data_IF_270741456134
#
_entry.id   IF_270741456134
#
_cell.length_a   1.000
_cell.length_b   1.000
_cell.length_c   1.000
_cell.angle_alpha   90.00
_cell.angle_beta   90.00
_cell.angle_gamma   90.00
#
_symmetry.space_group_name_H-M   'P 1'
#
loop_
_entity.id
_entity.type
_entity.pdbx_description
1 polymer ?
#
# COMPACT_ATOMS: atom_id res chain seq x y z
N UNK A 1 6.99 17.03 -22.34
CA UNK A 1 7.51 16.56 -20.47
C UNK A 1 7.79 15.03 -21.21
N UNK A 2 6.80 14.23 -22.47
CA UNK A 2 7.06 12.54 -22.55
C UNK A 2 8.26 12.34 -23.06
N UNK A 3 9.11 13.40 -23.82
CA UNK A 3 10.05 12.97 -24.93
C UNK A 3 11.17 12.23 -24.16
N UNK A 4 11.47 13.09 -23.31
CA UNK A 4 13.36 12.64 -22.27
C UNK A 4 12.98 11.16 -21.74
N UNK A 5 11.47 11.25 -21.21
CA UNK A 5 11.16 9.09 -20.26
C UNK A 5 11.61 8.36 -21.79
N UNK A 6 11.13 8.70 -22.63
CA UNK A 6 11.44 7.68 -23.75
C UNK A 6 12.86 7.39 -24.57
N UNK A 7 13.99 8.57 -24.48
CA UNK A 7 14.94 8.03 -24.64
C UNK A 7 15.82 7.55 -23.80
N UNK A 8 15.71 7.75 -22.38
CA UNK A 8 16.17 7.08 -21.29
C UNK A 8 16.22 5.65 -21.15
N UNK A 9 15.12 5.46 -21.31
CA UNK A 9 14.30 3.73 -21.41
C UNK A 9 15.22 3.07 -22.57
N UNK A 10 15.21 3.71 -23.85
CA UNK A 10 15.76 3.34 -25.35
C UNK A 10 17.28 2.87 -24.65
N UNK A 11 17.82 3.97 -24.38
CA UNK A 11 18.95 3.73 -24.04
C UNK A 11 19.24 2.65 -22.92
N UNK A 12 18.65 2.46 -22.13
CA UNK A 12 18.78 0.76 -21.47
C UNK A 12 18.98 -0.15 -21.51
N UNK A 13 18.01 -0.36 -22.58
CA UNK A 13 17.49 -1.60 -23.50
C UNK A 13 19.00 -1.85 -24.63
N UNK A 14 19.80 -0.81 -24.54
CA UNK A 14 21.19 -0.91 -25.50
C UNK A 14 22.08 -1.98 -24.79
N UNK A 15 22.03 -1.95 -23.42
CA UNK A 15 22.71 -2.43 -22.91
C UNK A 15 22.41 -4.20 -22.47
N UNK A 16 21.35 -4.65 -23.39
CA UNK A 16 20.92 -5.79 -23.10
C UNK A 16 21.14 -6.40 -24.32
N UNK A 17 21.45 -7.63 -24.95
CA UNK A 17 21.48 -8.86 -25.94
C UNK A 17 20.25 -8.62 -26.02
N UNK A 18 20.36 -8.86 -27.55
CA UNK A 18 19.30 -8.12 -28.73
C UNK A 18 17.84 -9.12 -28.78
N UNK A 19 18.29 -10.34 -27.56
CA UNK A 19 16.54 -11.27 -27.68
C UNK A 19 16.40 -10.57 -26.16
N UNK A 20 16.84 -9.80 -25.39
CA UNK A 20 15.86 -9.21 -24.16
C UNK A 20 15.65 -7.75 -24.89
N UNK A 21 15.79 -7.52 -25.80
CA UNK A 21 15.00 -5.93 -25.86
C UNK A 21 13.89 -5.96 -26.07
N UNK A 22 12.61 -5.18 -25.28
CA UNK A 22 11.84 -5.16 -25.72
C UNK A 22 10.81 -4.57 -26.71
N UNK A 23 10.78 -4.67 -27.52
CA UNK A 23 10.10 -3.88 -28.86
C UNK A 23 8.80 -3.18 -28.38
N UNK A 24 8.85 -2.02 -29.14
CA UNK A 24 7.72 -1.48 -28.91
C UNK A 24 6.41 -1.98 -29.58
N UNK A 25 5.45 -2.11 -28.58
CA UNK A 25 4.15 -3.16 -29.08
C UNK A 25 3.42 -2.24 -30.05
N UNK A 26 3.03 -2.73 -31.06
CA UNK A 26 2.56 -2.38 -32.36
C UNK A 26 0.99 -2.33 -31.90
N UNK A 27 0.58 -0.70 -31.36
CA UNK A 27 -0.77 -0.91 -30.69
C UNK A 27 -1.65 -0.50 -32.00
N UNK A 28 -2.55 -0.92 -32.19
CA UNK A 28 -3.21 -0.76 -33.36
C UNK A 28 -4.32 0.54 -32.92
N UNK A 29 -4.30 1.63 -33.71
CA UNK A 29 -4.30 3.46 -33.47
C UNK A 29 -5.85 3.66 -32.93
N UNK A 30 -6.62 2.34 -33.26
CA UNK A 30 -8.16 2.63 -32.83
C UNK A 30 -8.42 2.51 -31.24
N UNK A 31 -7.58 1.04 -30.65
CA UNK A 31 -7.12 0.89 -29.31
C UNK A 31 -6.61 2.07 -28.52
N UNK A 32 -5.95 3.20 -29.16
CA UNK A 32 -4.94 3.82 -28.33
C UNK A 32 -6.68 5.26 -28.16
N UNK A 33 -6.68 5.34 -29.44
CA UNK A 33 -8.37 6.30 -29.31
C UNK A 33 -9.12 5.74 -28.72
N UNK A 34 -9.43 4.66 -28.58
CA UNK A 34 -10.67 3.89 -27.28
C UNK A 34 -10.10 3.88 -25.62
N UNK A 35 -8.97 4.14 -25.33
CA UNK A 35 -8.04 4.23 -24.14
C UNK A 35 -8.52 5.89 -24.18
N UNK A 36 -7.92 6.75 -24.83
CA UNK A 36 -8.21 8.21 -24.13
C UNK A 36 -9.33 8.70 -24.16
N UNK A 37 -10.56 7.99 -24.94
CA UNK A 37 -11.67 8.18 -24.56
C UNK A 37 -12.65 8.10 -23.11
N UNK A 38 -12.07 6.20 -22.52
CA UNK A 38 -12.32 5.41 -21.20
C UNK A 38 -12.22 7.00 -20.13
N UNK A 39 -10.58 7.40 -20.48
CA UNK A 39 -9.71 8.02 -19.62
C UNK A 39 -10.60 9.54 -19.84
N UNK A 40 -10.92 10.14 -20.61
CA UNK A 40 -11.73 11.38 -20.55
C UNK A 40 -13.08 11.21 -20.00
N UNK A 41 -13.85 10.02 -20.51
CA UNK A 41 -15.58 10.12 -19.67
C UNK A 41 -15.30 9.83 -18.19
N UNK A 42 -14.03 9.37 -17.37
CA UNK A 42 -13.48 9.05 -16.29
C UNK A 42 -13.70 10.24 -15.65
N UNK A 43 -12.35 11.51 -16.41
CA UNK A 43 -12.46 12.95 -16.21
C UNK A 43 -13.32 13.53 -15.38
N UNK A 44 -14.36 13.48 -16.80
CA UNK A 44 -15.86 14.27 -16.70
C UNK A 44 -16.68 13.52 -15.28
N UNK A 45 -16.82 11.91 -15.48
CA UNK A 45 -17.39 11.86 -13.95
C UNK A 45 -16.88 12.22 -12.60
N UNK A 46 -15.29 12.42 -12.22
CA UNK A 46 -14.65 12.96 -11.44
C UNK A 46 -15.09 14.09 -11.03
N UNK A 47 -15.45 15.09 -11.85
CA UNK A 47 -15.54 16.71 -12.03
C UNK A 47 -17.06 16.58 -11.82
N UNK A 48 -17.76 15.77 -12.35
CA UNK A 48 -19.60 15.89 -11.80
C UNK A 48 -19.94 15.78 -10.59
N UNK A 49 -18.95 14.78 -9.78
CA UNK A 49 -18.96 13.97 -8.61
C UNK A 49 -18.66 15.23 -7.52
N UNK A 50 -17.36 15.91 -7.89
CA UNK A 50 -16.99 17.04 -7.43
C UNK A 50 -17.82 18.57 -7.12
N UNK A 51 -18.85 18.64 -8.66
CA UNK A 51 -19.63 19.44 -8.83
C UNK A 51 -20.68 19.38 -8.18
N UNK A 52 -21.20 18.20 -7.70
CA UNK A 52 -22.65 18.12 -6.87
C UNK A 52 -22.33 17.74 -5.14
N UNK A 53 -21.00 18.11 -4.99
CA UNK A 53 -21.28 18.40 -3.35
C UNK A 53 -21.13 20.15 -3.35
N UNK A 54 -22.24 21.16 -2.82
CA UNK A 54 -22.23 22.51 -2.57
C UNK A 54 -23.72 22.26 -1.39
N UNK A 55 -23.35 23.53 -0.56
CA UNK A 55 -23.41 22.76 0.82
C UNK A 55 -24.93 22.77 2.00
N UNK A 56 -24.56 22.28 2.56
CA UNK A 56 -25.85 22.17 3.64
C UNK A 56 -25.97 23.07 4.90
N UNK A 57 -25.63 24.02 5.41
CA UNK A 57 -24.93 24.28 6.43
C UNK A 57 -26.47 24.39 8.08
N UNK A 58 -25.96 23.80 8.70
CA UNK A 58 -26.27 24.35 9.96
C UNK A 58 -26.05 23.93 11.49
N UNK A 59 -24.16 24.53 12.05
CA UNK A 59 -24.99 24.90 13.17
C UNK A 59 -24.75 24.35 15.18
N UNK A 60 -23.40 24.23 14.94
CA UNK A 60 -22.88 24.79 16.33
C UNK A 60 -21.92 24.12 17.09
N UNK A 61 -20.97 25.15 17.85
CA UNK A 61 -20.24 24.73 18.95
C UNK A 61 -18.52 24.39 18.60
N UNK A 62 -17.67 25.75 18.09
CA UNK A 62 -16.89 26.15 18.55
C UNK A 62 -15.82 24.92 19.37
N UNK A 63 -14.73 24.21 18.71
CA UNK A 63 -12.73 24.51 19.47
C UNK A 63 -12.20 24.47 17.83
N UNK A 64 -11.22 25.85 18.27
CA UNK A 64 -9.95 25.41 17.22
C UNK A 64 -9.64 25.55 15.88
N UNK A 65 -9.50 26.51 14.90
CA UNK A 65 -8.84 26.52 13.87
C UNK A 65 -7.88 26.87 14.02
N UNK A 66 -6.90 25.47 14.35
CA UNK A 66 -5.67 25.54 14.31
C UNK A 66 -4.98 25.07 12.51
N UNK A 67 -4.68 26.77 12.29
CA UNK A 67 -4.00 26.54 10.76
C UNK A 67 -2.93 25.13 10.67
N UNK A 68 -3.76 24.55 9.42
CA UNK A 68 -2.90 23.50 8.86
C UNK A 68 -1.76 23.90 8.11
N UNK A 69 -0.52 23.71 8.07
CA UNK A 69 0.17 24.42 7.17
C UNK A 69 0.03 23.23 5.61
N UNK A 70 -0.44 24.21 4.76
CA UNK A 70 -0.55 23.24 3.49
C UNK A 70 0.82 22.91 2.78
N UNK A 71 1.83 22.64 3.02
CA UNK A 71 2.88 21.85 2.63
C UNK A 71 3.02 20.61 3.06
N UNK A 72 2.21 20.03 3.74
CA UNK A 72 2.42 18.47 4.75
C UNK A 72 1.98 17.75 3.68
N UNK A 73 2.08 16.40 3.32
CA UNK A 73 1.45 15.67 2.47
C UNK A 73 0.48 15.40 3.44
N UNK A 74 -0.62 14.52 3.05
CA UNK A 74 -1.78 14.16 4.00
C UNK A 74 -1.23 12.97 4.61
N UNK A 75 -1.61 12.98 6.31
CA UNK A 75 -1.33 11.39 6.66
C UNK A 75 -1.70 10.09 5.69
N UNK A 76 -3.00 10.36 5.25
CA UNK A 76 -3.67 9.04 4.08
C UNK A 76 -2.34 8.70 3.22
N UNK A 77 -1.69 9.88 2.27
CA UNK A 77 -1.13 9.86 1.38
C UNK A 77 0.37 9.23 2.16
N UNK A 78 0.82 9.63 3.10
CA UNK A 78 1.93 9.10 4.18
C UNK A 78 1.62 7.72 3.67
N UNK A 79 0.61 7.05 4.44
CA UNK A 79 0.29 5.81 4.78
C UNK A 79 0.41 4.74 3.84
N UNK A 80 -0.38 5.25 2.53
CA UNK A 80 0.15 4.83 0.75
C UNK A 80 1.21 4.43 0.54
N UNK A 81 2.00 5.32 0.67
CA UNK A 81 4.30 5.14 0.31
C UNK A 81 4.26 4.15 1.25
N UNK A 82 4.33 4.21 2.47
CA UNK A 82 4.77 3.36 3.64
C UNK A 82 4.21 1.87 3.35
N UNK A 83 2.86 1.87 2.88
CA UNK A 83 2.22 0.33 2.91
C UNK A 83 2.56 0.13 1.63
N UNK A 84 2.89 1.09 0.22
CA UNK A 84 3.85 0.24 -0.85
C UNK A 84 5.00 -0.06 -0.47
N UNK A 85 5.81 0.77 0.58
CA UNK A 85 7.38 0.21 0.74
C UNK A 85 7.08 -0.92 1.42
N UNK A 86 6.41 -1.01 2.33
CA UNK A 86 6.43 -1.85 2.83
C UNK A 86 6.08 -3.68 1.88
N UNK A 87 5.07 -3.46 1.40
CA UNK A 87 4.65 -4.36 0.45
C UNK A 87 6.12 -4.82 -0.35
N UNK A 88 6.57 -3.62 -0.69
CA UNK A 88 7.82 -4.16 -1.82
C UNK A 88 8.90 -4.61 -1.18
N UNK A 89 9.29 -4.19 0.05
CA UNK A 89 10.15 -5.14 0.99
C UNK A 89 9.85 -6.69 1.32
N UNK A 90 8.75 -6.86 1.80
CA UNK A 90 8.47 -8.18 1.35
C UNK A 90 8.91 -9.22 0.33
N UNK A 91 8.03 -8.51 -0.56
CA UNK A 91 7.93 -9.05 -2.03
C UNK A 91 9.65 -9.51 -2.36
N UNK A 92 10.45 -8.59 -1.97
CA UNK A 92 11.98 -8.52 -2.25
C UNK A 92 12.80 -9.49 -1.67
N UNK A 93 12.20 -9.71 -0.07
CA UNK A 93 12.64 -10.87 0.43
C UNK A 93 12.55 -11.98 -0.03
N UNK A 94 11.36 -12.41 -0.86
CA UNK A 94 10.97 -13.60 -1.18
C UNK A 94 11.42 -14.19 -2.11
N UNK A 95 11.66 -12.97 -2.93
CA UNK A 95 12.60 -13.65 -4.85
C UNK A 95 14.27 -13.30 -3.94
N UNK A 96 14.49 -14.50 -4.39
CA UNK A 96 15.93 -14.63 -5.32
C UNK A 96 16.35 -14.14 -6.18
N UNK A 97 17.54 -13.70 -6.59
CA UNK A 97 18.08 -13.09 -7.32
C UNK A 97 17.98 -11.34 -7.66
N UNK A 98 17.63 -10.65 -6.76
CA UNK A 98 16.56 -9.57 -6.76
C UNK A 98 18.57 -9.07 -6.60
N UNK A 99 19.02 -7.78 -7.34
CA UNK A 99 19.89 -6.65 -7.66
C UNK A 99 20.53 -6.48 -6.28
N UNK A 100 21.42 -6.39 -5.42
CA UNK A 100 21.73 -5.56 -4.42
C UNK A 100 21.38 -4.13 -4.52
N UNK A 101 21.46 -3.46 -5.70
CA UNK A 101 21.02 -2.41 -5.66
C UNK A 101 19.71 -1.65 -4.94
N UNK A 102 18.86 -2.59 -5.54
CA UNK A 102 17.50 -2.31 -5.36
C UNK A 102 16.92 -2.46 -3.76
N UNK A 103 17.71 -3.54 -3.13
CA UNK A 103 17.99 -3.51 -1.33
C UNK A 103 18.47 -2.58 -0.65
N UNK A 104 19.28 -2.37 -1.69
CA UNK A 104 20.15 -0.96 -0.73
C UNK A 104 19.16 0.22 -1.12
N UNK A 105 18.32 0.49 -2.08
CA UNK A 105 17.47 1.69 -2.39
C UNK A 105 16.08 1.44 -1.67
N UNK A 106 15.72 0.71 -1.34
CA UNK A 106 14.73 0.09 -0.49
C UNK A 106 15.16 0.60 1.03
N UNK A 107 16.35 0.21 1.78
CA UNK A 107 16.50 0.42 2.79
C UNK A 107 16.94 1.56 2.87
N UNK A 108 17.43 2.32 1.85
CA UNK A 108 17.60 4.04 1.99
C UNK A 108 16.64 4.64 2.33
N UNK A 109 15.03 4.13 1.56
CA UNK A 109 13.93 4.97 1.66
C UNK A 109 12.98 4.55 2.59
N UNK A 110 14.05 2.93 3.53
CA UNK A 110 13.04 2.87 5.08
C UNK A 110 13.77 3.31 6.30
N UNK A 111 14.98 3.92 5.90
CA UNK A 111 15.75 4.56 6.65
C UNK A 111 15.26 6.08 6.73
N UNK A 112 15.16 6.50 5.45
CA UNK A 112 14.42 7.91 5.62
C UNK A 112 12.75 8.08 6.24
N UNK A 113 11.85 7.07 5.99
CA UNK A 113 10.75 7.15 6.57
C UNK A 113 11.05 6.73 8.28
N UNK A 114 11.91 6.17 8.63
CA UNK A 114 12.00 5.95 10.01
C UNK A 114 12.89 7.60 10.70
N UNK A 115 13.76 8.35 9.78
CA UNK A 115 14.26 9.73 10.38
C UNK A 115 12.54 10.33 10.52
N UNK A 116 11.72 10.36 9.48
CA UNK A 116 10.84 11.30 9.22
C UNK A 116 9.57 10.95 10.61
N UNK A 117 10.25 9.94 11.40
CA UNK A 117 9.18 9.73 12.54
C UNK A 117 8.54 8.57 12.27
N UNK A 118 8.26 7.94 11.05
CA UNK A 118 7.25 6.70 10.84
C UNK A 118 7.80 5.46 11.73
N UNK A 119 6.61 4.99 11.97
CA UNK A 119 6.42 3.41 12.63
C UNK A 119 5.99 2.63 12.13
N UNK A 120 6.46 1.58 11.26
CA UNK A 120 5.42 0.44 11.07
C UNK A 120 5.19 -0.76 12.07
N UNK A 121 3.95 -1.06 12.85
CA UNK A 121 3.95 -2.30 12.89
C UNK A 121 3.15 -3.39 12.73
N UNK A 122 4.06 -4.47 12.33
CA UNK A 122 3.10 -5.50 11.62
C UNK A 122 3.18 -6.65 12.60
N UNK A 123 1.83 -7.13 12.80
CA UNK A 123 1.34 -8.28 13.59
C UNK A 123 1.16 -9.47 13.28
N UNK A 124 2.22 -9.74 12.28
CA UNK A 124 2.18 -10.99 12.11
C UNK A 124 2.62 -12.43 13.05
N UNK A 125 2.31 -13.55 13.40
CA UNK A 125 2.52 -13.70 14.57
C UNK A 125 1.65 -13.63 15.70
N UNK A 126 1.24 -12.22 15.94
CA UNK A 126 1.19 -11.23 17.27
C UNK A 126 -0.17 -12.29 17.64
N UNK A 127 -0.25 -12.72 19.33
CA UNK A 127 -1.41 -13.68 19.73
C UNK A 127 -2.63 -12.01 19.59
N UNK A 128 -3.77 -12.74 19.28
CA UNK A 128 -4.67 -12.21 19.14
C UNK A 128 -5.52 -11.40 20.50
N UNK A 129 -5.70 -10.12 20.32
CA UNK A 129 -6.73 -9.89 21.59
C UNK A 129 -7.44 -8.90 21.07
N UNK A 130 -8.81 -9.19 21.72
CA UNK A 130 -10.11 -7.98 20.85
C UNK A 130 -9.80 -6.58 21.07
N UNK A 131 -9.19 -6.57 22.04
CA UNK A 131 -8.63 -5.00 22.75
C UNK A 131 -7.76 -4.14 21.84
N UNK A 132 -6.90 -5.02 20.92
CA UNK A 132 -5.72 -4.28 20.12
C UNK A 132 -6.55 -3.72 18.88
N UNK A 133 -6.18 -2.17 18.75
CA UNK A 133 -6.48 -1.51 17.77
C UNK A 133 -5.97 -1.96 16.55
N UNK A 134 -6.60 -3.06 16.23
CA UNK A 134 -6.20 -3.59 15.03
C UNK A 134 -7.70 -4.19 14.25
N UNK A 135 -8.09 -3.91 13.15
CA UNK A 135 -9.05 -4.38 11.99
C UNK A 135 -9.03 -5.72 11.63
N UNK A 136 -9.90 -7.04 12.20
CA UNK A 136 -9.84 -8.05 11.55
C UNK A 136 -11.01 -8.19 10.31
N UNK A 137 -10.10 -8.87 9.01
CA UNK A 137 -10.37 -8.82 8.04
C UNK A 137 -11.65 -10.06 7.83
N UNK A 138 -10.95 -11.51 8.54
CA UNK A 138 -11.45 -12.66 8.33
C UNK A 138 -10.91 -13.30 9.71
N UNK A 139 -11.49 -14.45 10.03
CA UNK A 139 -10.90 -15.53 11.01
C UNK A 139 -10.73 -16.92 10.53
N UNK A 140 -10.02 -17.49 10.52
CA UNK A 140 -9.16 -18.89 9.31
C UNK A 140 -9.13 -19.63 10.60
N UNK A 141 -9.86 -21.12 10.41
CA UNK A 141 -9.51 -22.76 10.85
C UNK A 141 -7.90 -22.76 10.68
N UNK A 142 -7.41 -22.91 11.96
CA UNK A 142 -6.20 -23.04 11.69
C UNK A 142 -5.49 -23.98 12.62
N UNK A 143 -5.53 -25.55 12.37
CA UNK A 143 -5.36 -26.53 12.93
C UNK A 143 -4.14 -26.84 14.15
N UNK A 144 -3.00 -25.69 13.60
CA UNK A 144 -1.86 -26.00 14.14
C UNK A 144 -1.69 -25.09 15.05
N UNK A 145 -2.51 -24.24 15.53
CA UNK A 145 -2.54 -23.42 16.77
C UNK A 145 -3.19 -23.74 18.13
N UNK A 146 -2.61 -22.94 19.13
CA UNK A 146 -2.91 -23.66 20.09
C UNK A 146 -4.19 -22.44 20.66
N UNK A 147 -4.53 -21.37 20.12
CA UNK A 147 -4.57 -19.99 20.50
C UNK A 147 -4.64 -19.06 19.44
N UNK A 148 -6.04 -18.28 19.35
CA UNK A 148 -5.89 -16.96 18.39
C UNK A 148 -5.14 -16.34 17.83
N UNK A 149 -4.49 -16.07 16.74
CA UNK A 149 -3.46 -15.42 16.38
C UNK A 149 -3.65 -14.98 14.88
N UNK A 150 -2.77 -13.80 14.64
CA UNK A 150 -2.61 -13.21 13.55
C UNK A 150 -1.79 -14.05 12.47
N UNK A 151 -2.21 -14.80 11.84
CA UNK A 151 -1.97 -15.31 10.48
C UNK A 151 -1.38 -14.68 9.19
N UNK A 152 -1.89 -14.04 9.27
CA UNK A 152 -1.22 -12.52 7.87
C UNK A 152 -1.70 -11.60 8.38
N UNK A 153 -0.76 -10.81 8.21
CA UNK A 153 -1.03 -9.07 7.77
C UNK A 153 -1.12 -8.57 6.78
N UNK A 154 -2.37 -8.02 6.07
CA UNK A 154 -2.61 -7.38 4.99
C UNK A 154 -2.25 -6.10 4.75
N UNK A 155 -2.73 -5.54 6.05
CA UNK A 155 -1.86 -3.89 6.32
C UNK A 155 -1.53 -3.99 7.41
N UNK A 156 -0.36 -2.84 7.41
CA UNK A 156 0.55 -3.12 8.96
C UNK A 156 -0.25 -1.77 9.66
N UNK A 157 -0.12 -1.21 11.08
CA UNK A 157 -0.33 -0.19 11.72
C UNK A 157 1.06 0.38 11.16
N UNK A 158 0.51 1.59 10.71
CA UNK A 158 1.41 3.01 11.04
C UNK A 158 0.89 4.45 11.51
N UNK A 159 2.06 4.51 12.43
CA UNK A 159 2.35 5.62 13.09
C UNK A 159 3.56 6.62 12.83
N UNK A 160 2.72 8.17 12.79
CA UNK A 160 3.77 9.24 12.30
C UNK A 160 4.05 9.99 13.61
N UNK A 161 4.87 9.74 14.41
CA UNK A 161 5.11 10.58 15.22
C UNK A 161 4.32 10.60 16.62
N UNK A 162 4.36 9.14 16.59
CA UNK A 162 3.44 8.12 17.89
C UNK A 162 1.98 8.56 17.45
N UNK A 163 1.43 9.29 16.47
CA UNK A 163 0.04 9.08 16.34
C UNK A 163 -0.03 8.55 15.23
N UNK A 164 -1.01 7.31 15.13
CA UNK A 164 -1.36 6.47 14.95
C UNK A 164 -2.61 6.96 13.09
N UNK A 165 -1.57 6.96 11.77
CA UNK A 165 -2.17 6.98 10.25
C UNK A 165 -2.66 6.41 9.68
N UNK A 166 -2.92 5.09 9.90
CA UNK A 166 -3.46 4.00 9.50
C UNK A 166 -3.55 2.98 10.40
N UNK A 167 -4.48 2.30 10.35
CA UNK A 167 -4.88 0.70 11.00
C UNK A 167 -4.43 -0.52 10.51
N UNK A 168 -4.08 -1.12 11.65
CA UNK A 168 -4.11 -2.47 11.09
C UNK A 168 -4.77 -3.36 10.64
N UNK A 169 -4.61 -4.00 9.19
CA UNK A 169 -5.59 -4.90 8.73
C UNK A 169 -5.13 -6.21 8.60
N UNK A 170 -5.79 -7.28 9.69
CA UNK A 170 -5.28 -8.56 9.90
C UNK A 170 -6.22 -10.13 9.63
N UNK A 171 -5.64 -10.90 9.29
CA UNK A 171 -6.54 -12.35 9.28
C UNK A 171 -5.84 -13.01 10.24
N UNK A 172 -7.03 -13.28 11.06
CA UNK A 172 -6.42 -14.14 12.52
C UNK A 172 -6.84 -15.64 12.48
N UNK A 173 -6.57 -16.35 12.94
CA UNK A 173 -5.81 -17.41 12.66
C UNK A 173 -6.76 -18.48 14.12
N UNK A 174 -7.75 -18.98 14.30
CA UNK A 174 -8.54 -19.34 15.32
C UNK A 174 -8.03 -21.16 15.33
N UNK A 175 -7.78 -21.81 15.97
CA UNK A 175 -7.67 -22.75 16.33
C UNK A 175 -8.56 -24.15 16.13
N UNK A 176 -8.57 -25.10 15.29
CA UNK A 176 -9.53 -26.07 15.13
C UNK A 176 -9.87 -27.05 16.28
N UNK A 177 -10.75 -27.14 16.99
CA UNK A 177 -11.31 -27.65 17.72
C UNK A 177 -11.45 -29.25 17.51
N UNK A 178 -12.28 -29.47 16.23
CA UNK A 178 -11.85 -30.97 16.06
C UNK A 178 -10.55 -31.58 15.47
N UNK A 179 -9.80 -31.00 15.14
CA UNK A 179 -8.03 -31.49 14.60
C UNK A 179 -7.66 -31.70 16.23
N UNK A 180 -7.85 -30.84 17.68
CA UNK A 180 -7.48 -31.49 18.93
C UNK A 180 -7.81 -32.56 19.61
N UNK A 181 -8.90 -33.00 19.01
CA UNK A 181 -9.52 -34.34 19.36
C UNK A 181 -8.67 -35.53 18.77
N UNK A 182 -8.38 -35.45 17.41
CA UNK A 182 -7.65 -36.33 16.95
C UNK A 182 -6.16 -37.12 17.17
N UNK A 183 -5.54 -36.07 18.12
CA UNK A 183 -4.16 -36.04 18.12
C UNK A 183 -3.91 -37.63 19.34
N UNK A 184 -3.35 -38.14 19.33
CA UNK A 184 -3.14 -39.47 19.94
C UNK A 184 -1.89 -39.57 21.93
#
# INVERSE_FOLDING_TARGET
>A
MALLSSIRAHVRQLRHPREFRIHAAAWPADALAAFERLAADEAVRTADETARAEPAQDDSSRSGSEQVPHDALPGSSVADVVTSIWRLDRRVRRVPGVTRSATRHLEMAWDTLVQAGVKIQDHMNDPFDPGLSIKVLSYQPTPELDRDRVVETIRPSIYLNDQMIQRGEVIVGTPDPVAKEAAP
#
